data_IF_505615993830
#
_entry.id   IF_505615993830
#
_cell.length_a   1.000
_cell.length_b   1.000
_cell.length_c   1.000
_cell.angle_alpha   90.00
_cell.angle_beta   90.00
_cell.angle_gamma   90.00
#
_symmetry.space_group_name_H-M   'P 1'
#
loop_
_entity.id
_entity.type
_entity.pdbx_description
1 polymer ?
#
# COMPACT_ATOMS: atom_id res chain seq x y z
N UNK A 1 10.20 59.68 40.16
CA UNK A 1 10.90 59.12 39.76
C UNK A 1 11.29 57.72 39.73
N UNK A 2 9.82 57.01 39.53
CA UNK A 2 9.72 55.58 39.60
C UNK A 2 8.97 54.93 38.38
N UNK A 3 8.61 55.56 37.47
CA UNK A 3 7.95 55.27 36.22
C UNK A 3 8.66 54.83 35.17
N UNK A 4 10.14 54.94 35.03
CA UNK A 4 11.09 54.49 33.78
C UNK A 4 12.27 52.91 34.14
N UNK A 5 11.79 52.50 35.17
CA UNK A 5 11.82 50.97 35.66
C UNK A 5 10.97 49.88 35.25
N UNK A 6 9.95 50.05 35.05
CA UNK A 6 9.03 48.80 34.31
C UNK A 6 9.43 48.56 33.13
N UNK A 7 9.33 49.73 31.78
CA UNK A 7 9.67 48.67 30.79
C UNK A 7 11.39 48.47 30.85
N UNK A 8 12.39 48.41 31.42
CA UNK A 8 13.42 47.81 31.22
C UNK A 8 13.45 46.76 32.49
N UNK A 9 12.54 46.96 33.31
CA UNK A 9 11.78 45.29 34.25
C UNK A 9 11.27 44.27 32.61
N UNK A 10 10.45 45.05 32.32
CA UNK A 10 9.64 44.01 30.78
C UNK A 10 10.57 43.24 29.75
N UNK A 11 11.52 44.47 29.75
CA UNK A 11 12.80 44.12 28.55
C UNK A 11 13.77 43.24 28.87
N UNK A 12 13.92 43.54 30.29
CA UNK A 12 14.79 41.97 30.82
C UNK A 12 14.09 40.77 31.19
N UNK A 13 12.78 40.55 31.23
CA UNK A 13 11.64 39.35 31.76
C UNK A 13 11.31 38.68 30.40
N UNK A 14 11.68 39.89 28.80
CA UNK A 14 11.37 39.59 27.62
C UNK A 14 12.65 38.87 27.00
N UNK A 15 13.42 39.11 27.36
CA UNK A 15 15.19 38.30 27.04
C UNK A 15 15.15 37.49 28.41
N UNK A 16 14.72 37.31 29.09
CA UNK A 16 15.47 35.71 29.69
C UNK A 16 14.21 35.05 29.64
N UNK A 17 12.90 35.04 28.85
CA UNK A 17 11.88 34.27 28.70
C UNK A 17 12.11 33.77 26.89
N UNK A 18 13.03 34.65 26.34
CA UNK A 18 13.92 34.63 24.89
C UNK A 18 14.88 33.69 25.01
N UNK A 19 15.86 33.51 26.12
CA UNK A 19 17.03 32.92 26.55
C UNK A 19 16.39 31.57 26.98
N UNK A 20 15.01 30.91 27.36
CA UNK A 20 14.51 29.63 27.65
C UNK A 20 13.90 28.88 26.16
N UNK A 21 13.88 29.64 25.55
CA UNK A 21 13.18 29.27 24.21
C UNK A 21 14.34 28.40 23.20
N UNK A 22 15.73 28.47 23.39
CA UNK A 22 16.94 27.72 22.56
C UNK A 22 16.63 26.44 23.33
N UNK A 23 15.90 25.34 23.53
CA UNK A 23 15.77 24.13 23.64
C UNK A 23 16.53 23.80 21.91
N UNK A 24 17.73 23.81 22.09
CA UNK A 24 18.85 22.95 21.00
C UNK A 24 18.82 21.92 21.62
N UNK A 25 17.72 20.75 20.30
CA UNK A 25 18.16 19.41 20.74
C UNK A 25 19.09 18.78 20.52
N UNK A 26 19.60 18.63 22.40
CA UNK A 26 20.82 18.15 22.22
C UNK A 26 21.26 16.41 21.52
N UNK A 27 20.57 15.89 20.18
CA UNK A 27 21.11 15.18 20.00
C UNK A 27 22.59 14.82 19.53
N UNK A 28 23.26 14.96 20.89
CA UNK A 28 24.95 15.22 20.46
C UNK A 28 25.52 13.43 19.60
N UNK A 29 25.68 13.79 18.76
CA UNK A 29 26.64 12.58 17.35
C UNK A 29 27.11 11.89 18.61
N UNK A 30 27.78 12.36 19.52
CA UNK A 30 29.20 11.84 19.99
C UNK A 30 28.70 10.52 20.96
N UNK A 31 27.32 10.56 21.47
CA UNK A 31 27.13 9.49 22.00
C UNK A 31 26.72 8.42 21.29
N UNK A 32 27.78 6.75 22.17
CA UNK A 32 26.99 5.69 21.26
C UNK A 32 25.66 5.43 21.60
N UNK A 33 25.32 5.11 20.43
CA UNK A 33 23.45 4.45 20.74
C UNK A 33 23.04 3.70 21.95
N UNK A 34 24.20 2.97 22.10
CA UNK A 34 23.88 1.36 22.75
C UNK A 34 23.67 2.42 24.43
N UNK A 35 24.60 3.69 24.80
CA UNK A 35 24.58 4.33 25.95
C UNK A 35 23.35 5.12 26.10
N UNK A 36 22.66 5.12 25.18
CA UNK A 36 21.20 5.97 25.58
C UNK A 36 20.25 5.51 26.51
N UNK A 37 19.83 6.40 27.28
CA UNK A 37 18.63 5.30 28.67
C UNK A 37 17.84 4.45 27.97
N UNK A 38 17.35 4.80 27.10
CA UNK A 38 16.27 4.42 26.47
C UNK A 38 16.53 3.05 25.48
N UNK A 39 18.07 2.66 25.37
CA UNK A 39 18.41 1.35 24.64
C UNK A 39 18.53 0.60 25.31
N UNK A 40 19.25 1.15 26.65
CA UNK A 40 19.25 0.39 28.06
C UNK A 40 18.46 -0.09 28.62
N UNK A 41 17.37 0.56 28.58
CA UNK A 41 15.82 0.26 29.18
C UNK A 41 15.46 -0.81 28.48
N UNK A 42 15.52 -0.73 27.22
CA UNK A 42 14.73 -1.64 25.91
C UNK A 42 15.36 -3.04 26.30
N UNK A 43 16.67 -3.50 26.04
CA UNK A 43 17.40 -4.56 26.56
C UNK A 43 16.90 -4.78 27.86
N UNK A 44 16.97 -4.17 28.97
CA UNK A 44 16.41 -4.50 30.14
C UNK A 44 14.67 -5.33 30.17
N UNK A 45 14.24 -4.33 29.40
CA UNK A 45 12.68 -4.94 29.14
C UNK A 45 12.51 -6.42 28.10
N UNK A 46 13.54 -6.75 27.30
CA UNK A 46 13.92 -7.81 26.52
C UNK A 46 13.59 -9.02 27.63
N UNK A 47 14.75 -8.63 28.53
CA UNK A 47 15.14 -9.79 29.53
C UNK A 47 13.95 -10.06 30.18
N UNK A 48 13.20 -9.62 30.78
CA UNK A 48 12.04 -9.59 31.48
C UNK A 48 11.10 -10.12 30.25
N UNK A 49 10.88 -10.24 29.21
CA UNK A 49 10.12 -10.94 27.96
C UNK A 49 8.91 -9.80 27.75
N UNK A 50 9.08 -8.37 28.17
CA UNK A 50 8.22 -7.23 27.87
C UNK A 50 8.47 -5.99 26.61
N UNK A 51 8.09 -7.09 25.99
CA UNK A 51 8.56 -7.40 24.01
C UNK A 51 8.14 -5.82 23.47
N UNK A 52 6.40 -5.61 24.23
CA UNK A 52 5.82 -4.22 23.46
C UNK A 52 6.48 -2.97 24.08
N UNK A 53 6.81 -2.77 25.46
CA UNK A 53 7.43 -2.06 26.23
C UNK A 53 8.76 -1.96 25.91
N UNK A 54 9.56 -2.86 25.36
CA UNK A 54 11.04 -2.92 24.66
C UNK A 54 11.03 -2.01 23.38
N UNK A 55 9.83 -2.57 22.85
CA UNK A 55 10.06 -1.66 21.33
C UNK A 55 9.72 -0.52 20.99
N UNK A 56 8.70 -0.26 22.55
CA UNK A 56 8.32 1.77 22.99
C UNK A 56 9.60 2.30 23.01
N UNK A 57 10.46 1.26 24.07
CA UNK A 57 11.78 2.13 24.54
C UNK A 57 13.01 2.10 23.34
N UNK A 58 12.92 1.74 22.40
CA UNK A 58 13.83 1.66 21.28
C UNK A 58 13.48 2.60 20.35
N UNK A 59 11.69 2.86 19.85
CA UNK A 59 11.58 3.57 19.11
C UNK A 59 11.66 5.23 19.69
N UNK A 60 11.46 5.37 20.79
CA UNK A 60 12.13 6.76 21.56
C UNK A 60 13.71 6.98 21.13
N UNK A 61 14.61 5.82 21.13
CA UNK A 61 15.83 6.19 20.57
C UNK A 61 15.60 6.70 19.07
N UNK A 62 15.02 5.97 18.50
CA UNK A 62 14.81 6.34 16.79
C UNK A 62 14.42 7.87 16.72
N UNK A 63 13.88 8.06 17.38
CA UNK A 63 13.04 9.66 17.32
C UNK A 63 13.44 10.54 17.95
N UNK A 64 14.54 10.31 19.14
CA UNK A 64 15.44 11.06 19.86
C UNK A 64 16.67 11.45 18.25
N UNK A 65 16.71 10.16 17.89
CA UNK A 65 18.39 10.59 17.00
C UNK A 65 17.83 10.94 15.47
N UNK A 66 16.12 10.54 15.37
CA UNK A 66 16.00 11.27 13.91
C UNK A 66 16.65 10.22 12.60
N UNK A 67 16.04 8.77 12.65
CA UNK A 67 16.28 7.86 11.96
C UNK A 67 17.70 7.22 11.50
N UNK A 68 18.81 8.05 12.39
CA UNK A 68 20.29 7.71 12.51
C UNK A 68 20.22 6.67 13.54
N UNK A 69 19.69 5.44 13.97
CA UNK A 69 19.70 4.41 15.03
C UNK A 69 19.85 3.27 14.87
N UNK A 70 21.09 2.87 14.32
CA UNK A 70 21.06 1.07 13.67
C UNK A 70 20.79 0.38 14.46
N UNK A 71 21.44 0.27 15.91
CA UNK A 71 21.32 -0.47 16.56
C UNK A 71 19.62 -1.22 17.16
N UNK A 72 19.07 0.30 17.38
CA UNK A 72 17.67 0.25 17.51
C UNK A 72 16.99 -0.12 16.65
N UNK A 73 17.87 0.59 15.11
CA UNK A 73 16.52 -0.37 13.91
C UNK A 73 16.60 -1.89 13.83
N UNK A 74 17.77 -2.75 14.59
CA UNK A 74 18.07 -4.18 14.51
C UNK A 74 17.09 -4.70 15.40
N UNK A 75 17.53 -4.36 16.72
CA UNK A 75 16.54 -4.64 17.56
C UNK A 75 14.61 -4.63 17.67
N UNK A 76 14.44 -3.23 16.79
CA UNK A 76 13.27 -3.42 16.35
C UNK A 76 12.92 -4.47 15.29
N UNK A 77 13.43 -5.01 13.97
CA UNK A 77 13.21 -5.70 12.93
C UNK A 77 13.47 -7.17 13.84
N UNK A 78 14.17 -7.52 15.17
CA UNK A 78 14.15 -8.68 15.52
C UNK A 78 12.70 -8.61 16.71
N UNK A 79 12.09 -7.80 16.98
CA UNK A 79 11.07 -8.19 18.12
C UNK A 79 9.55 -8.13 16.83
N UNK A 80 9.64 -6.95 15.94
CA UNK A 80 8.84 -7.18 15.03
C UNK A 80 8.73 -9.18 14.19
N UNK A 81 9.86 -9.22 14.24
CA UNK A 81 10.13 -10.45 13.01
C UNK A 81 9.41 -11.68 14.20
N UNK A 82 9.85 -11.61 15.46
CA UNK A 82 9.81 -12.93 16.21
C UNK A 82 8.54 -12.87 17.36
N UNK A 83 8.45 -11.51 18.07
CA UNK A 83 7.46 -11.82 18.81
C UNK A 83 6.17 -10.94 18.27
N UNK A 84 6.06 -9.97 17.50
CA UNK A 84 5.12 -9.56 16.89
C UNK A 84 4.57 -10.19 15.15
N UNK A 85 5.42 -11.14 14.81
CA UNK A 85 4.87 -11.34 13.62
C UNK A 85 4.50 -10.84 12.41
N UNK A 86 5.22 -9.60 12.70
CA UNK A 86 4.82 -8.48 11.35
C UNK A 86 5.92 -8.02 10.33
N UNK A 87 6.05 -9.26 9.44
CA UNK A 87 7.59 -9.86 8.62
C UNK A 87 7.66 -8.22 7.79
N UNK A 88 6.51 -7.33 7.22
CA UNK A 88 6.80 -6.40 6.90
C UNK A 88 7.64 -5.42 7.71
N UNK A 89 7.10 -5.39 8.90
CA UNK A 89 7.66 -4.15 9.34
C UNK A 89 8.93 -4.23 10.02
N UNK A 90 9.41 -5.71 10.14
CA UNK A 90 10.80 -6.25 10.35
C UNK A 90 11.55 -6.09 9.31
N UNK A 91 11.46 -6.44 8.21
CA UNK A 91 11.93 -5.85 6.45
C UNK A 91 12.36 -4.43 6.69
N UNK A 92 11.30 -3.25 6.74
CA UNK A 92 11.51 -2.17 6.90
C UNK A 92 13.06 -1.49 8.03
N UNK A 93 12.53 -2.14 9.20
CA UNK A 93 13.72 -1.82 10.08
C UNK A 93 15.09 -2.35 9.66
N UNK A 94 15.47 -3.57 9.31
CA UNK A 94 16.07 -3.99 8.90
C UNK A 94 17.35 -3.79 7.51
N UNK A 95 16.41 -2.97 6.31
CA UNK A 95 16.70 -2.19 5.40
C UNK A 95 16.99 -0.97 5.91
N UNK A 96 16.65 -0.54 6.87
CA UNK A 96 16.79 0.89 7.23
C UNK A 96 18.28 1.03 8.21
N UNK A 97 18.30 0.02 8.87
CA UNK A 97 19.93 -1.02 9.48
C UNK A 97 21.13 -1.23 8.17
N UNK A 98 20.67 -1.49 7.46
CA UNK A 98 21.97 -1.92 6.54
C UNK A 98 21.90 -0.18 5.26
N UNK A 99 20.93 0.83 5.59
CA UNK A 99 21.42 1.95 4.79
C UNK A 99 22.60 2.69 5.78
N UNK A 100 22.46 2.52 6.83
CA UNK A 100 23.26 3.35 7.82
C UNK A 100 24.65 2.59 8.19
N UNK A 101 24.64 1.15 7.82
CA UNK A 101 25.66 0.26 8.15
C UNK A 101 25.81 -0.75 7.11
N UNK A 102 26.44 0.30 5.70
CA UNK A 102 26.74 -0.58 4.71
C UNK A 102 27.62 -1.83 4.28
N UNK A 103 28.49 -1.33 5.13
CA UNK A 103 29.76 -2.29 5.35
C UNK A 103 30.10 -3.16 6.74
N UNK A 104 28.76 -3.57 7.84
CA UNK A 104 29.30 -4.23 9.01
C UNK A 104 28.85 -5.48 9.05
N UNK A 105 29.96 -6.10 10.04
CA UNK A 105 29.64 -7.62 10.00
C UNK A 105 28.55 -8.16 10.22
N UNK A 106 27.06 -7.31 10.76
CA UNK A 106 26.10 -7.49 10.92
C UNK A 106 25.40 -7.61 9.36
N UNK A 107 26.03 -7.05 9.03
CA UNK A 107 25.05 -6.76 7.64
C UNK A 107 24.65 -7.83 6.76
N UNK A 108 25.27 -8.70 6.93
CA UNK A 108 25.17 -10.46 6.63
C UNK A 108 23.88 -11.13 7.06
N UNK A 109 24.61 -10.57 8.43
CA UNK A 109 23.29 -11.60 9.67
C UNK A 109 21.97 -10.90 8.86
N UNK A 110 21.93 -9.48 8.55
CA UNK A 110 20.68 -8.97 8.69
C UNK A 110 19.88 -9.11 7.14
N UNK A 111 21.03 -9.03 6.21
CA UNK A 111 20.58 -9.76 4.85
C UNK A 111 19.61 -11.10 4.86
N UNK A 112 20.42 -12.08 5.73
CA UNK A 112 19.75 -13.29 6.22
C UNK A 112 18.25 -13.37 6.75
N UNK A 113 18.24 -12.24 7.47
CA UNK A 113 17.24 -12.05 8.44
C UNK A 113 15.85 -11.34 7.26
N UNK A 114 16.40 -10.55 6.54
CA UNK A 114 15.43 -9.69 5.64
C UNK A 114 14.88 -11.02 4.42
N UNK A 115 15.99 -11.88 4.18
CA UNK A 115 15.50 -12.57 3.35
C UNK A 115 14.62 -14.34 4.24
N UNK A 116 14.46 -14.22 5.77
CA UNK A 116 13.63 -15.14 6.26
C UNK A 116 12.46 -14.44 6.36
N UNK A 117 12.35 -12.98 6.61
CA UNK A 117 11.04 -12.26 6.97
C UNK A 117 10.61 -12.61 5.65
N UNK A 118 10.65 -12.17 4.44
CA UNK A 118 10.60 -12.15 3.26
C UNK A 118 9.78 -13.49 2.68
N UNK A 119 10.66 -14.73 3.28
CA UNK A 119 9.85 -15.82 3.26
C UNK A 119 8.83 -16.22 4.20
N UNK A 120 8.92 -15.76 5.34
CA UNK A 120 7.65 -15.65 6.22
C UNK A 120 6.50 -15.12 5.55
N UNK A 121 6.43 -13.95 5.00
CA UNK A 121 5.60 -12.90 4.15
C UNK A 121 5.07 -13.36 2.82
N UNK A 122 5.90 -14.56 2.48
CA UNK A 122 5.47 -14.79 0.75
C UNK A 122 4.04 -15.84 1.33
N UNK A 123 4.61 -16.73 2.42
CA UNK A 123 3.25 -17.98 2.99
C UNK A 123 2.38 -17.24 3.44
N UNK A 124 2.35 -16.03 4.15
CA UNK A 124 1.19 -15.34 4.43
C UNK A 124 -0.13 -14.97 3.33
N UNK A 125 0.81 -15.18 2.21
CA UNK A 125 0.05 -14.34 1.02
C UNK A 125 -0.92 -16.10 0.79
N UNK A 126 -2.21 -15.56 1.04
CA UNK A 126 -2.99 -16.43 -0.04
C UNK A 126 -2.93 -17.32 -1.05
N UNK A 127 -2.47 -18.29 -0.97
CA UNK A 127 -2.14 -19.17 -2.07
C UNK A 127 -2.72 -18.97 -3.60
N UNK A 128 -1.44 -18.26 -4.42
CA UNK A 128 -1.30 -19.59 -5.07
C UNK A 128 0.41 -19.44 -5.48
N UNK A 129 1.68 -19.95 -5.05
CA UNK A 129 2.73 -19.64 -5.04
C UNK A 129 3.33 -20.58 -5.62
N UNK A 130 2.38 -22.15 -6.06
CA UNK A 130 2.89 -22.80 -6.45
C UNK A 130 1.68 -23.39 -7.61
N UNK A 131 0.45 -23.11 -7.95
CA UNK A 131 -0.28 -23.38 -8.36
C UNK A 131 0.04 -22.29 -9.92
N UNK A 132 0.81 -20.64 -9.70
CA UNK A 132 1.24 -19.99 -10.31
C UNK A 132 2.17 -20.33 -10.66
N UNK A 133 3.29 -21.23 -10.71
CA UNK A 133 4.24 -22.03 -10.42
C UNK A 133 4.45 -23.02 -11.70
N UNK A 134 3.55 -23.82 -11.56
CA UNK A 134 2.83 -24.71 -12.45
C UNK A 134 2.59 -24.16 -13.74
N UNK A 135 1.92 -22.86 -13.22
CA UNK A 135 0.91 -22.37 -14.48
C UNK A 135 1.89 -21.28 -15.32
N UNK A 136 3.06 -21.22 -14.60
CA UNK A 136 4.23 -20.36 -15.30
C UNK A 136 5.18 -20.56 -15.71
N UNK A 137 5.08 -22.38 -15.20
CA UNK A 137 6.14 -23.16 -15.95
C UNK A 137 5.67 -23.06 -18.00
N UNK A 138 3.91 -23.72 -17.73
CA UNK A 138 2.85 -23.97 -18.89
C UNK A 138 3.24 -23.07 -19.69
N UNK A 139 3.44 -21.98 -19.22
CA UNK A 139 3.47 -20.44 -20.04
C UNK A 139 4.61 -19.94 -20.65
N UNK A 140 5.68 -20.34 -19.96
CA UNK A 140 7.29 -20.61 -20.67
C UNK A 140 7.02 -20.99 -21.55
N UNK A 141 6.80 -22.76 -21.62
CA UNK A 141 6.56 -23.70 -22.46
C UNK A 141 5.58 -23.09 -23.87
N UNK A 142 4.93 -22.67 -23.31
CA UNK A 142 4.12 -22.01 -24.88
C UNK A 142 4.59 -20.51 -24.92
N UNK A 143 5.11 -20.16 -24.75
CA UNK A 143 6.24 -18.78 -24.99
C UNK A 143 6.86 -19.11 -26.32
N UNK A 144 8.00 -20.43 -25.92
CA UNK A 144 9.01 -20.74 -26.44
C UNK A 144 8.35 -21.58 -27.72
N UNK A 145 6.88 -22.20 -27.71
CA UNK A 145 6.32 -23.12 -28.67
C UNK A 145 5.87 -21.64 -29.39
N UNK A 146 4.94 -20.84 -29.25
CA UNK A 146 5.16 -19.65 -29.90
C UNK A 146 6.00 -19.15 -31.07
N UNK A 147 7.09 -18.97 -30.16
CA UNK A 147 8.10 -18.23 -30.91
C UNK A 147 8.94 -19.02 -32.00
N UNK A 148 8.92 -20.71 -32.00
CA UNK A 148 9.35 -21.25 -33.46
C UNK A 148 8.25 -21.31 -33.90
N UNK A 149 7.15 -21.41 -34.09
CA UNK A 149 6.23 -21.11 -34.71
C UNK A 149 5.98 -19.67 -35.52
N UNK A 150 6.33 -18.18 -34.90
CA UNK A 150 6.66 -17.30 -35.51
C UNK A 150 7.97 -17.47 -36.32
N UNK A 151 9.02 -18.37 -35.81
CA UNK A 151 9.49 -18.16 -36.87
C UNK A 151 9.83 -19.18 -38.12
N UNK A 152 9.16 -20.40 -37.86
CA UNK A 152 8.33 -21.42 -38.73
C UNK A 152 7.59 -20.55 -40.12
N UNK A 153 6.51 -19.55 -39.43
CA UNK A 153 5.50 -18.67 -40.38
C UNK A 153 6.37 -17.73 -41.05
N UNK A 154 7.65 -17.34 -40.33
CA UNK A 154 7.99 -15.96 -41.39
C UNK A 154 8.70 -16.72 -42.68
N UNK A 155 9.62 -17.91 -41.68
CA UNK A 155 10.40 -18.67 -43.13
C UNK A 155 9.40 -19.19 -44.16
N UNK A 156 8.07 -19.62 -43.74
CA UNK A 156 7.21 -19.76 -45.19
C UNK A 156 7.17 -18.65 -45.77
N UNK A 157 6.58 -17.04 -45.40
CA UNK A 157 6.49 -16.33 -46.04
C UNK A 157 7.38 -15.35 -46.77
N UNK A 158 9.05 -15.70 -46.38
CA UNK A 158 9.72 -15.36 -47.32
C UNK A 158 10.07 -16.23 -48.24
N UNK A 159 9.67 -17.68 -47.85
CA UNK A 159 9.83 -18.98 -48.89
C UNK A 159 8.23 -18.40 -50.24
N UNK A 160 6.92 -18.14 -50.13
CA UNK A 160 6.72 -17.91 -50.94
C UNK A 160 7.00 -16.55 -51.33
N UNK A 161 7.09 -15.57 -50.92
CA UNK A 161 7.67 -14.50 -51.47
C UNK A 161 8.77 -14.85 -52.16
N UNK A 162 9.66 -15.34 -52.33
CA UNK A 162 10.88 -15.44 -53.36
C UNK A 162 10.59 -16.70 -54.35
N UNK A 163 9.25 -17.72 -53.77
CA UNK A 163 8.45 -18.58 -55.14
C UNK A 163 7.87 -17.19 -55.80
N UNK A 164 7.43 -16.67 -54.98
CA UNK A 164 6.14 -15.33 -56.45
C UNK A 164 7.33 -14.42 -56.82
N UNK A 165 8.59 -13.93 -56.25
CA UNK A 165 9.64 -12.94 -57.48
C UNK A 165 10.10 -14.05 -58.34
N UNK A 166 10.21 -15.28 -58.10
CA UNK A 166 10.90 -16.51 -59.02
C UNK A 166 10.22 -17.22 -59.94
N UNK A 167 8.86 -16.67 -60.26
CA UNK A 167 7.87 -17.69 -61.22
C UNK A 167 7.99 -16.31 -62.07
N UNK A 168 8.31 -16.65 -63.39
CA UNK A 168 8.51 -16.26 -64.93
C UNK A 168 6.93 -15.80 -64.81
N UNK A 169 6.76 -14.32 -64.82
CA UNK A 169 5.23 -13.46 -65.02
C UNK A 169 4.81 -13.45 -66.89
N UNK A 170 4.04 -14.21 -67.01
CA UNK A 170 4.14 -14.46 -68.92
C UNK A 170 3.39 -12.95 -69.32
N UNK A 171 4.60 -12.67 -69.82
CA UNK A 171 4.57 -11.29 -70.54
C UNK A 171 3.30 -11.16 -71.84
N UNK A 172 1.95 -10.63 -71.52
CA UNK A 172 1.36 -10.41 -72.10
C UNK A 172 0.40 -9.53 -71.35
N UNK A 173 0.47 -8.17 -71.74
CA UNK A 173 -0.71 -7.20 -71.37
C UNK A 173 0.61 -5.93 -71.10
N UNK A 174 0.89 -4.99 -72.14
CA UNK A 174 0.44 -4.03 -71.47
C UNK A 174 -0.04 -3.08 -72.68
N UNK A 175 -0.81 -1.92 -71.83
CA UNK A 175 -0.49 -0.73 -71.52
C UNK A 175 -1.11 0.04 -70.24
N UNK A 176 -1.12 1.27 -70.11
CA UNK A 176 -0.12 2.71 -70.17
C UNK A 176 -0.07 3.08 -68.71
N UNK A 177 1.70 4.19 -69.23
CA UNK A 177 1.78 4.94 -68.47
C UNK A 177 0.77 5.84 -67.95
N UNK A 178 1.07 5.75 -66.71
CA UNK A 178 0.60 6.89 -66.18
C UNK A 178 1.71 7.31 -64.79
N UNK A 179 2.12 8.83 -65.35
CA UNK A 179 3.20 8.98 -64.19
C UNK A 179 2.50 9.50 -63.06
N UNK A 180 2.68 8.68 -62.08
CA UNK A 180 2.54 9.26 -60.63
C UNK A 180 3.65 10.21 -60.11
N UNK A 181 3.81 11.53 -59.99
CA UNK A 181 4.59 12.34 -59.48
C UNK A 181 4.96 11.85 -57.89
N UNK A 182 6.04 12.02 -57.41
CA UNK A 182 6.99 12.11 -56.06
C UNK A 182 5.92 12.98 -55.32
N UNK A 183 5.10 12.97 -54.31
CA UNK A 183 4.59 13.53 -53.36
C UNK A 183 4.57 12.81 -52.30
N UNK A 184 5.81 12.93 -51.44
CA UNK A 184 6.68 13.16 -49.95
C UNK A 184 5.42 14.13 -49.57
N UNK A 185 4.37 13.72 -48.57
CA UNK A 185 3.71 14.92 -48.22
C UNK A 185 3.48 13.82 -46.36
N UNK A 186 4.36 14.52 -45.74
CA UNK A 186 3.83 13.93 -44.21
C UNK A 186 2.64 14.68 -43.87
N UNK A 187 1.55 13.30 -43.45
CA UNK A 187 0.28 13.47 -43.04
C UNK A 187 0.74 13.79 -41.43
N UNK A 188 0.76 14.87 -41.37
CA UNK A 188 0.84 15.77 -39.69
C UNK A 188 -0.45 15.32 -38.85
N UNK A 189 -0.11 14.02 -38.00
CA UNK A 189 -1.03 13.36 -37.11
C UNK A 189 -1.07 14.92 -36.02
N UNK A 190 -2.74 15.02 -36.06
CA UNK A 190 -3.47 16.12 -35.37
C UNK A 190 -3.44 15.98 -34.33
N UNK A 191 -2.64 16.04 -33.46
CA UNK A 191 -2.63 15.67 -31.79
C UNK A 191 -3.37 16.68 -31.55
N UNK A 192 -4.57 16.83 -31.25
CA UNK A 192 -5.77 18.07 -31.03
C UNK A 192 -6.88 17.19 -29.69
N UNK A 193 -6.73 16.14 -29.65
CA UNK A 193 -7.47 15.57 -28.67
C UNK A 193 -7.09 14.76 -27.52
N UNK A 194 -6.24 15.76 -26.74
CA UNK A 194 -6.28 15.34 -24.86
C UNK A 194 -7.03 16.11 -24.35
N UNK A 195 -8.21 15.75 -23.32
CA UNK A 195 -9.28 15.74 -22.72
C UNK A 195 -8.38 16.16 -21.37
N UNK A 196 -7.11 17.15 -21.26
CA UNK A 196 -6.99 17.92 -20.05
C UNK A 196 -7.02 19.02 -19.55
N UNK A 197 -8.52 19.03 -19.48
CA UNK A 197 -9.07 20.63 -19.29
C UNK A 197 -8.67 20.83 -17.68
N UNK A 198 -7.89 21.80 -17.54
CA UNK A 198 -7.31 22.61 -16.40
C UNK A 198 -8.70 22.96 -15.24
N UNK A 199 -8.95 22.17 -14.22
CA UNK A 199 -9.42 22.42 -12.94
C UNK A 199 -9.19 24.00 -12.49
N UNK A 200 -10.94 24.83 -12.21
CA UNK A 200 -10.69 26.21 -12.11
C UNK A 200 -10.08 26.26 -10.14
N UNK A 201 -9.55 27.33 -9.98
CA UNK A 201 -9.50 27.73 -8.81
C UNK A 201 -11.62 27.52 -7.72
N UNK A 202 -11.22 26.61 -7.15
CA UNK A 202 -12.33 26.73 -5.85
C UNK A 202 -12.09 26.72 -4.46
N UNK A 203 -11.11 28.18 -3.94
CA UNK A 203 -12.02 28.56 -2.61
C UNK A 203 -11.94 28.02 -1.58
N UNK A 204 -11.17 27.83 -0.71
CA UNK A 204 -11.52 27.07 0.57
C UNK A 204 -12.68 27.36 1.20
N UNK A 205 -13.65 26.39 1.99
CA UNK A 205 -14.55 27.11 3.32
C UNK A 205 -13.86 26.95 4.16
N UNK A 206 -13.98 28.43 5.10
CA UNK A 206 -13.82 28.60 6.74
C UNK A 206 -14.36 27.38 7.43
N UNK A 207 -14.01 26.55 7.72
CA UNK A 207 -14.95 26.01 9.37
C UNK A 207 -14.97 26.83 10.39
N UNK A 208 -16.39 26.95 10.73
CA UNK A 208 -16.65 28.13 12.08
C UNK A 208 -16.92 27.33 12.73
N UNK A 209 -15.82 27.24 14.09
CA UNK A 209 -15.61 27.03 15.01
C UNK A 209 -17.80 26.91 15.67
N UNK A 210 -17.87 25.57 16.07
CA UNK A 210 -19.25 25.43 16.77
C UNK A 210 -18.63 24.83 18.35
N UNK A 211 -18.31 25.62 19.44
CA UNK A 211 -18.67 25.10 20.95
C UNK A 211 -19.64 24.70 21.59
N UNK A 212 -19.63 23.15 21.39
CA UNK A 212 -20.14 22.71 22.37
C UNK A 212 -20.07 22.27 23.43
N UNK A 213 -20.54 22.36 24.76
CA UNK A 213 -20.43 22.35 26.01
C UNK A 213 -20.63 20.94 26.60
N UNK A 214 -19.75 20.31 26.98
CA UNK A 214 -20.05 19.30 27.63
C UNK A 214 -21.26 19.20 29.07
N UNK A 215 -22.64 18.11 28.61
CA UNK A 215 -23.39 18.17 29.68
C UNK A 215 -22.78 16.59 30.38
N UNK A 216 -23.05 17.03 31.19
CA UNK A 216 -22.95 15.84 31.96
C UNK A 216 -23.61 14.75 32.15
N UNK A 217 -23.63 13.00 32.52
CA UNK A 217 -24.71 12.41 32.52
C UNK A 217 -25.16 12.07 33.91
N UNK A 218 -26.44 11.91 34.11
CA UNK A 218 -26.87 11.36 35.37
C UNK A 218 -26.51 10.06 35.90
N UNK A 219 -26.62 9.34 36.98
CA UNK A 219 -25.99 8.21 37.58
C UNK A 219 -27.15 7.19 37.30
N UNK A 220 -26.34 5.89 37.95
CA UNK A 220 -26.95 4.70 37.23
C UNK A 220 -27.26 4.20 38.25
N UNK A 221 -28.54 3.66 38.25
CA UNK A 221 -28.72 2.17 39.31
C UNK A 221 -28.34 0.75 39.09
N UNK A 222 -27.54 0.27 40.01
CA UNK A 222 -27.57 -1.11 40.07
C UNK A 222 -28.57 -1.85 39.45
N UNK A 223 -28.38 -3.34 39.24
CA UNK A 223 -29.14 -4.22 38.82
C UNK A 223 -30.03 -5.47 39.54
N UNK A 224 -31.17 -5.43 39.15
CA UNK A 224 -31.98 -6.02 39.87
C UNK A 224 -32.50 -7.67 38.32
N UNK A 225 -31.98 -8.95 38.55
CA UNK A 225 -32.46 -9.79 37.38
C UNK A 225 -33.94 -9.67 36.68
N UNK A 226 -33.99 -10.21 36.15
CA UNK A 226 -35.11 -10.15 35.38
C UNK A 226 -34.72 -11.50 34.27
N UNK A 227 -36.00 -12.86 34.40
CA UNK A 227 -35.64 -14.06 33.92
C UNK A 227 -36.00 -14.43 32.23
N UNK A 228 -35.69 -15.37 31.46
CA UNK A 228 -35.00 -15.34 30.44
C UNK A 228 -36.07 -15.25 29.20
N UNK A 229 -36.31 -14.04 28.53
CA UNK A 229 -37.30 -13.95 27.63
C UNK A 229 -36.57 -14.02 26.10
N UNK A 230 -37.17 -15.21 24.93
CA UNK A 230 -36.90 -15.41 23.88
C UNK A 230 -36.31 -14.52 22.76
N UNK A 231 -34.99 -14.63 22.83
CA UNK A 231 -34.58 -13.72 21.73
C UNK A 231 -34.99 -13.59 20.26
N UNK A 232 -36.21 -11.82 20.34
CA UNK A 232 -36.63 -11.73 18.77
C UNK A 232 -35.05 -11.54 18.50
N UNK A 233 -34.88 -11.88 16.99
CA UNK A 233 -33.36 -11.42 16.52
C UNK A 233 -33.25 -10.03 15.97
N UNK A 234 -32.63 -9.29 16.87
CA UNK A 234 -32.04 -7.75 15.97
C UNK A 234 -32.28 -7.60 14.92
N UNK A 235 -32.84 -6.28 14.85
CA UNK A 235 -32.29 -5.20 13.96
C UNK A 235 -32.09 -5.19 12.30
N UNK A 236 -32.50 -5.35 11.36
CA UNK A 236 -31.89 -5.23 9.95
C UNK A 236 -31.63 -4.55 9.61
N UNK A 237 -29.85 -4.18 9.46
CA UNK A 237 -29.21 -3.27 9.03
C UNK A 237 -29.95 -3.39 7.40
N UNK A 238 -30.71 -2.46 6.47
CA UNK A 238 -31.22 -2.14 5.54
C UNK A 238 -30.38 -2.04 4.21
N UNK A 239 -29.73 -3.40 3.99
CA UNK A 239 -28.53 -3.37 3.19
C UNK A 239 -28.92 -3.00 1.85
N UNK A 240 -29.02 -2.40 1.00
CA UNK A 240 -29.52 -2.22 -0.33
C UNK A 240 -29.12 -3.59 -1.66
N UNK A 241 -30.47 -4.35 -1.58
CA UNK A 241 -30.01 -5.26 -2.52
C UNK A 241 -29.93 -5.23 -3.97
N UNK A 242 -29.10 -5.64 -4.40
CA UNK A 242 -28.58 -5.67 -5.58
C UNK A 242 -28.83 -7.26 -6.48
N UNK A 243 -29.09 -7.40 -7.85
CA UNK A 243 -29.35 -8.54 -8.58
C UNK A 243 -28.03 -8.38 -9.57
N UNK A 244 -27.15 -9.60 -9.39
CA UNK A 244 -25.71 -9.85 -10.03
C UNK A 244 -26.58 -10.04 -11.62
N UNK A 245 -26.00 -8.92 -12.24
CA UNK A 245 -26.03 -9.13 -13.80
C UNK A 245 -24.87 -10.20 -14.31
N UNK A 246 -24.78 -10.17 -15.55
CA UNK A 246 -24.28 -11.58 -16.14
C UNK A 246 -22.76 -10.48 -16.22
N UNK A 247 -21.67 -11.34 -16.10
CA UNK A 247 -19.90 -10.49 -16.00
C UNK A 247 -19.97 -9.94 -14.79
N UNK A 248 -20.72 -10.02 -13.68
CA UNK A 248 -20.53 -9.02 -12.42
C UNK A 248 -19.52 -10.06 -11.65
N UNK A 249 -18.55 -9.49 -10.91
CA UNK A 249 -17.99 -10.00 -9.86
C UNK A 249 -18.38 -9.43 -8.56
N UNK A 250 -17.81 -9.60 -7.49
CA UNK A 250 -18.04 -9.21 -6.24
C UNK A 250 -17.09 -7.79 -5.84
N UNK A 251 -16.09 -7.79 -6.63
CA UNK A 251 -15.03 -6.53 -6.66
C UNK A 251 -15.66 -5.42 -7.40
N UNK A 252 -16.45 -6.19 -8.45
CA UNK A 252 -16.78 -4.87 -9.70
C UNK A 252 -17.91 -3.98 -9.05
N UNK A 253 -19.11 -5.29 -8.29
CA UNK A 253 -19.83 -4.23 -7.41
C UNK A 253 -19.85 -3.95 -6.25
N UNK A 254 -18.70 -4.34 -5.61
CA UNK A 254 -18.29 -3.13 -4.39
C UNK A 254 -17.35 -2.23 -4.93
N UNK A 255 -16.88 -2.09 -5.53
CA UNK A 255 -16.14 -0.64 -6.72
C UNK A 255 -17.51 0.21 -6.76
N UNK A 256 -18.16 -0.59 -7.56
CA UNK A 256 -19.82 0.55 -8.20
C UNK A 256 -20.21 0.72 -6.97
N UNK A 257 -20.85 0.31 -6.04
CA UNK A 257 -22.20 0.34 -4.79
C UNK A 257 -20.65 1.22 -3.61
N UNK A 258 -19.82 0.97 -3.55
CA UNK A 258 -18.77 1.92 -1.85
C UNK A 258 -17.90 2.67 -2.99
N UNK A 259 -17.57 3.30 -4.34
CA UNK A 259 -16.76 3.68 -5.19
C UNK A 259 -15.01 3.19 -4.94
N UNK A 260 -14.99 1.77 -3.91
CA UNK A 260 -13.85 1.04 -3.72
C UNK A 260 -13.91 -0.14 -3.74
N UNK A 261 -13.23 -1.10 -4.46
CA UNK A 261 -13.23 -2.89 -4.55
C UNK A 261 -12.00 -3.21 -3.25
N UNK A 262 -12.30 -2.64 -2.22
CA UNK A 262 -11.22 -3.61 -1.15
C UNK A 262 -11.54 -4.76 -1.16
N UNK A 263 -11.03 -5.37 -0.29
CA UNK A 263 -11.13 -6.66 -0.02
C UNK A 263 -11.90 -7.02 1.39
N UNK A 264 -11.65 -6.23 1.95
CA UNK A 264 -12.73 -5.65 3.36
C UNK A 264 -14.21 -5.82 2.87
N UNK A 265 -14.46 -4.70 1.83
CA UNK A 265 -15.63 -4.30 1.66
C UNK A 265 -16.24 -5.40 0.46
N UNK A 266 -15.37 -6.49 0.26
CA UNK A 266 -15.83 -7.51 -0.91
C UNK A 266 -15.97 -8.87 0.02
N UNK A 267 -15.40 -8.90 1.29
CA UNK A 267 -16.14 -9.64 2.44
C UNK A 267 -16.75 -9.62 3.32
N UNK A 268 -17.20 -7.98 3.58
CA UNK A 268 -17.97 -7.13 3.72
C UNK A 268 -19.50 -8.10 2.88
N UNK A 269 -19.83 -7.40 1.84
CA UNK A 269 -20.67 -8.39 0.89
C UNK A 269 -20.93 -9.92 1.37
N UNK A 270 -19.70 -10.64 1.03
CA UNK A 270 -19.67 -11.88 0.72
C UNK A 270 -20.26 -12.45 2.36
N UNK A 271 -19.80 -11.49 3.48
CA UNK A 271 -20.33 -12.26 5.28
C UNK A 271 -21.39 -11.33 5.11
N UNK A 272 -22.32 -10.63 4.87
CA UNK A 272 -23.62 -10.35 4.57
C UNK A 272 -24.92 -11.26 3.88
N UNK A 273 -24.25 -12.11 3.17
CA UNK A 273 -24.77 -13.10 1.76
C UNK A 273 -24.42 -14.12 2.56
N UNK A 274 -23.69 -15.30 3.31
CA UNK A 274 -23.33 -16.40 3.24
C UNK A 274 -24.71 -17.32 3.40
N UNK A 275 -25.90 -16.85 3.25
CA UNK A 275 -26.60 -17.56 3.41
C UNK A 275 -27.58 -18.00 1.60
N UNK A 276 -26.89 -16.84 0.72
CA UNK A 276 -27.24 -17.39 -0.20
C UNK A 276 -26.03 -17.28 -1.44
N UNK A 277 -24.94 -16.84 -0.73
CA UNK A 277 -23.62 -17.31 -1.57
C UNK A 277 -22.27 -17.55 -0.90
N UNK A 278 -22.19 -18.98 -1.04
CA UNK A 278 -21.56 -19.58 -0.16
C UNK A 278 -19.93 -18.95 -0.38
N UNK A 279 -19.39 -18.72 -1.01
CA UNK A 279 -18.04 -18.20 -1.65
C UNK A 279 -18.32 -17.08 -3.04
N UNK A 280 -17.14 -16.77 -3.33
CA UNK A 280 -16.81 -15.48 -4.09
C UNK A 280 -17.25 -16.16 -5.38
N UNK A 281 -16.95 -17.11 -5.64
CA UNK A 281 -17.09 -17.80 -7.21
C UNK A 281 -18.14 -18.58 -7.49
N UNK A 282 -19.05 -18.69 -6.40
CA UNK A 282 -20.51 -18.98 -6.90
C UNK A 282 -21.65 -17.93 -7.21
N UNK A 283 -20.68 -16.96 -7.00
CA UNK A 283 -21.90 -15.44 -7.57
C UNK A 283 -22.32 -15.93 -9.36
N UNK A 284 -24.17 -16.27 -9.32
CA UNK A 284 -24.80 -16.36 -10.50
C UNK A 284 -25.44 -15.25 -11.10
N UNK A 285 -25.44 -14.78 -12.36
CA UNK A 285 -26.56 -13.76 -12.71
C UNK A 285 -28.27 -14.20 -11.89
N UNK A 286 -28.46 -12.84 -11.82
CA UNK A 286 -29.93 -13.14 -11.06
C UNK A 286 -30.14 -13.04 -9.24
N UNK A 287 -29.07 -13.42 -9.31
CA UNK A 287 -29.05 -13.81 -7.86
C UNK A 287 -29.41 -12.19 -6.65
N UNK A 288 -29.63 -12.46 -6.14
CA UNK A 288 -30.01 -10.91 -5.25
C UNK A 288 -29.09 -10.87 -3.76
N UNK A 289 -28.25 -9.88 -3.61
CA UNK A 289 -27.29 -9.98 -2.57
C UNK A 289 -27.59 -8.57 -2.23
N UNK A 290 -27.52 -8.74 -0.45
CA UNK A 290 -27.36 -7.80 0.30
C UNK A 290 -26.64 -6.79 0.40
N UNK A 291 -26.14 -5.46 0.06
CA UNK A 291 -24.65 -4.82 0.26
C UNK A 291 -24.67 -4.05 1.52
N UNK A 292 -24.14 -4.06 2.71
CA UNK A 292 -24.58 -3.59 3.76
C UNK A 292 -23.88 -1.91 3.87
#
# INVERSE_FOLDING_TARGET
MRIRLIPLFLCALAALLFAAGCGRYDSSPFTAEIDEPNYRRGKDLLRQGRNQEALASFLKVVEKRGDDAPESHLEIGILYQQHIKDPIAAIYHYRKFRELKRNSPQSDLVRQRIDAATREFARTLPAQPLENQMERLDLLDKIDQIQRENVQLKDQLIGVRTQAVNSPRPSSLQPPVAEVEDSLAPLAIDTSQSPIAAAPDETLPSIAVVTQTPVAPPPVPLPTPRPPQPTTPAAQTGGRRYVVQKGDSLYAIAKSHYGSGTNARVQGILNANRGVLPSAGALQPGMTLIIP
#
